data_IF_595522537650
#
_entry.id   IF_595522537650
#
_cell.length_a   1.000
_cell.length_b   1.000
_cell.length_c   1.000
_cell.angle_alpha   90.00
_cell.angle_beta   90.00
_cell.angle_gamma   90.00
#
_symmetry.space_group_name_H-M   'P 1'
#
loop_
_entity.id
_entity.type
_entity.pdbx_description
1 polymer ?
#
# COMPACT_ATOMS: atom_id res chain seq x y z
N UNK A 1 -30.82 -62.69 10.71
CA UNK A 1 -30.56 -61.77 9.74
C UNK A 1 -31.33 -60.40 9.14
N UNK A 2 -30.45 -59.50 9.52
CA UNK A 2 -30.64 -57.94 8.78
C UNK A 2 -30.46 -56.96 10.00
N UNK A 3 -29.56 -56.14 9.38
CA UNK A 3 -28.68 -55.65 10.17
C UNK A 3 -29.14 -54.21 10.70
N UNK A 4 -28.27 -54.09 11.59
CA UNK A 4 -28.75 -52.06 12.45
C UNK A 4 -27.79 -51.41 11.27
N UNK A 5 -28.87 -50.57 10.81
CA UNK A 5 -28.05 -49.91 9.92
C UNK A 5 -27.75 -47.99 10.95
N UNK A 6 -26.54 -48.17 11.50
CA UNK A 6 -25.92 -47.10 11.68
C UNK A 6 -25.56 -45.64 11.04
N UNK A 7 -26.47 -45.19 10.94
CA UNK A 7 -26.58 -43.37 10.31
C UNK A 7 -25.11 -42.74 10.76
N UNK A 8 -24.34 -42.87 9.90
CA UNK A 8 -23.38 -41.90 10.77
C UNK A 8 -23.50 -40.38 10.52
N UNK A 9 -23.52 -39.52 11.58
CA UNK A 9 -23.56 -38.32 11.22
C UNK A 9 -22.28 -37.73 11.13
N UNK A 10 -21.67 -36.96 10.27
CA UNK A 10 -20.53 -36.96 9.52
C UNK A 10 -20.46 -35.43 10.19
N UNK A 11 -20.43 -35.19 11.25
CA UNK A 11 -20.10 -33.87 11.71
C UNK A 11 -19.08 -32.91 10.84
N UNK A 12 -20.22 -32.12 9.63
CA UNK A 12 -18.90 -30.98 9.02
C UNK A 12 -18.53 -29.86 9.99
N UNK A 13 -17.33 -30.40 10.68
CA UNK A 13 -16.48 -28.99 10.95
C UNK A 13 -16.50 -28.26 10.23
N UNK A 14 -17.09 -27.08 10.19
CA UNK A 14 -17.18 -25.49 9.44
C UNK A 14 -16.03 -25.32 10.26
N UNK A 15 -14.63 -24.94 9.07
CA UNK A 15 -13.68 -24.61 9.35
C UNK A 15 -14.18 -22.62 9.10
N UNK A 16 -13.91 -22.29 10.51
CA UNK A 16 -14.30 -20.76 10.47
C UNK A 16 -12.91 -20.38 10.41
N UNK A 17 -12.16 -19.99 9.13
CA UNK A 17 -11.45 -19.11 9.10
C UNK A 17 -11.09 -18.03 9.58
N UNK A 18 -10.55 -18.01 10.66
CA UNK A 18 -9.97 -16.59 11.12
C UNK A 18 -9.54 -15.37 10.59
N UNK A 19 -10.12 -14.76 9.88
CA UNK A 19 -9.62 -13.46 8.47
C UNK A 19 -8.78 -12.50 9.83
N UNK A 20 -7.61 -12.97 9.92
CA UNK A 20 -6.47 -11.90 10.85
C UNK A 20 -6.71 -10.71 10.13
N UNK A 21 -7.16 -9.66 10.63
CA UNK A 21 -6.99 -8.27 10.15
C UNK A 21 -5.15 -7.98 10.17
N UNK A 22 -4.82 -8.16 8.80
CA UNK A 22 -3.50 -7.86 8.51
C UNK A 22 -2.98 -6.46 9.28
N UNK A 23 -2.12 -6.19 10.40
CA UNK A 23 -1.95 -4.94 10.81
C UNK A 23 -0.93 -4.30 9.57
N UNK A 24 -0.63 -2.96 9.02
CA UNK A 24 0.13 -2.31 8.17
C UNK A 24 0.96 -1.60 9.13
N UNK A 25 2.19 -1.71 8.13
CA UNK A 25 4.02 -0.96 9.15
C UNK A 25 4.21 0.00 8.14
N UNK A 26 4.95 0.74 8.53
CA UNK A 26 6.07 1.76 7.88
C UNK A 26 7.38 1.37 7.95
N UNK A 27 7.71 1.76 6.58
CA UNK A 27 9.36 0.90 6.58
C UNK A 27 10.45 0.96 7.59
N UNK A 28 9.87 1.27 8.99
CA UNK A 28 11.10 1.28 10.30
C UNK A 28 10.27 -0.11 11.12
N UNK A 29 9.01 -0.47 10.76
CA UNK A 29 8.80 -1.83 11.20
C UNK A 29 7.95 -1.10 12.54
N UNK A 30 7.21 0.13 12.52
CA UNK A 30 6.56 0.91 13.28
C UNK A 30 4.78 0.14 13.22
N UNK A 31 4.05 0.14 13.96
CA UNK A 31 2.43 -0.23 13.44
C UNK A 31 2.11 1.09 13.05
N UNK A 32 0.94 1.33 11.60
CA UNK A 32 0.39 2.49 11.35
C UNK A 32 -1.05 1.97 12.32
N UNK A 33 -0.77 2.28 13.57
CA UNK A 33 -2.17 2.09 14.49
C UNK A 33 -3.20 2.54 15.01
N UNK A 34 -4.09 3.25 13.29
CA UNK A 34 -5.22 3.60 13.12
C UNK A 34 -5.81 2.76 12.62
N UNK A 35 -7.64 2.95 12.51
CA UNK A 35 -8.46 1.98 12.39
C UNK A 35 -8.51 2.41 10.34
N UNK A 36 -7.89 3.97 10.08
CA UNK A 36 -8.17 4.27 8.61
C UNK A 36 -6.95 3.65 8.05
N UNK A 37 -6.39 2.35 7.92
CA UNK A 37 -5.81 1.77 6.50
C UNK A 37 -6.78 0.23 6.74
N UNK A 38 -6.09 -0.13 5.12
CA UNK A 38 -6.17 -1.22 4.52
C UNK A 38 -5.43 -1.98 3.68
N UNK A 39 -5.60 -3.32 3.66
CA UNK A 39 -4.68 -4.07 2.85
C UNK A 39 -5.32 -3.97 1.44
N UNK A 40 -4.47 -3.65 0.34
CA UNK A 40 -5.20 -3.52 -0.64
C UNK A 40 -5.42 -4.99 -1.19
N UNK A 41 -4.53 -6.08 -1.13
CA UNK A 41 -4.78 -7.62 -1.62
C UNK A 41 -4.79 -8.41 -0.21
N UNK A 42 -6.02 -8.32 0.08
CA UNK A 42 -6.31 -9.37 1.48
C UNK A 42 -5.80 -10.85 1.21
N UNK A 43 -5.58 -11.29 0.07
CA UNK A 43 -5.58 -12.77 -0.21
C UNK A 43 -4.22 -12.67 -0.73
N UNK A 44 -3.08 -12.04 -0.62
CA UNK A 44 -2.02 -12.54 -0.50
C UNK A 44 -1.19 -12.47 0.76
N UNK A 45 -0.08 -13.24 0.81
CA UNK A 45 1.06 -13.39 2.18
C UNK A 45 0.71 -11.85 2.33
N UNK A 46 1.63 -11.07 1.88
CA UNK A 46 1.58 -9.49 2.17
C UNK A 46 1.04 -8.92 1.19
N UNK A 47 0.75 -7.36 1.20
CA UNK A 47 0.32 -6.34 0.46
C UNK A 47 0.56 -4.99 1.31
N UNK A 48 0.97 -4.07 -0.05
CA UNK A 48 0.68 -2.70 0.72
C UNK A 48 -0.52 -2.06 0.76
N UNK A 49 -0.35 -1.14 1.43
CA UNK A 49 -1.82 -1.34 2.50
C UNK A 49 -1.98 0.60 2.10
N UNK A 50 -3.13 1.05 1.97
CA UNK A 50 -3.47 2.53 1.69
C UNK A 50 -4.36 3.18 2.72
N UNK A 51 -4.35 4.45 2.88
CA UNK A 51 -5.44 4.90 3.56
C UNK A 51 -6.84 5.02 2.79
N UNK A 52 -8.21 4.80 3.94
CA UNK A 52 -9.30 4.84 3.88
C UNK A 52 -9.77 6.09 3.09
N UNK A 53 -10.24 5.87 1.87
CA UNK A 53 -10.66 7.14 0.88
C UNK A 53 -9.19 6.73 -0.09
N UNK A 54 -8.37 6.37 -0.33
CA UNK A 54 -7.49 6.29 -1.17
C UNK A 54 -8.00 5.11 -2.42
N UNK A 55 -7.44 5.04 -3.62
CA UNK A 55 -7.36 3.88 -4.53
C UNK A 55 -6.01 3.07 -4.53
N UNK A 56 -5.80 1.83 -3.93
CA UNK A 56 -5.09 1.09 -4.74
C UNK A 56 -4.53 0.52 -5.59
N UNK A 57 -3.47 0.62 -6.37
CA UNK A 57 -2.89 0.42 -7.54
C UNK A 57 -1.50 -0.55 -7.65
N UNK A 58 -1.86 -1.15 -8.95
CA UNK A 58 -0.83 -2.49 -9.17
C UNK A 58 0.25 -2.75 -9.11
N UNK A 59 1.34 -1.39 -9.03
CA UNK A 59 2.56 -0.93 -8.80
C UNK A 59 2.52 -0.61 -7.53
N UNK A 60 1.72 -0.88 -6.37
CA UNK A 60 1.90 -0.80 -5.12
C UNK A 60 1.90 0.75 -4.60
N UNK A 61 1.38 1.59 -5.38
CA UNK A 61 1.06 3.04 -4.73
C UNK A 61 -0.55 2.74 -4.63
N UNK A 62 -0.45 4.00 -3.93
CA UNK A 62 -1.90 4.51 -3.20
C UNK A 62 -2.12 6.01 -3.84
N UNK A 63 -3.41 6.11 -4.15
CA UNK A 63 -3.71 7.72 -4.94
C UNK A 63 -5.35 8.23 -4.17
N UNK A 64 -5.04 9.44 -3.73
CA UNK A 64 -6.09 10.06 -2.58
C UNK A 64 -7.11 10.34 -4.05
N UNK A 65 -8.62 10.18 -3.45
CA UNK A 65 -9.51 10.20 -4.19
C UNK A 65 -9.94 11.95 -4.63
N UNK A 66 -9.57 12.79 -3.39
CA UNK A 66 -9.33 14.37 -3.72
C UNK A 66 -9.02 15.01 -4.58
N UNK A 67 -10.01 15.93 -4.99
CA UNK A 67 -9.88 16.82 -6.25
C UNK A 67 -8.39 17.66 -5.82
N UNK A 68 -7.29 18.03 -7.05
CA UNK A 68 -5.98 18.33 -6.96
C UNK A 68 -4.89 17.95 -6.99
N UNK A 69 -4.92 16.01 -6.70
CA UNK A 69 -3.53 15.07 -6.88
C UNK A 69 -4.00 14.58 -8.09
N UNK A 70 -3.67 15.11 -9.22
CA UNK A 70 -4.13 14.56 -10.59
C UNK A 70 -2.67 13.90 -11.03
N UNK A 71 -1.08 14.07 -10.46
CA UNK A 71 0.01 12.99 -10.49
C UNK A 71 0.31 12.87 -9.36
N UNK A 72 -0.33 12.79 -8.30
CA UNK A 72 0.56 12.61 -6.66
C UNK A 72 -0.31 11.28 -6.06
N UNK A 73 0.53 10.53 -5.56
CA UNK A 73 0.47 9.12 -5.48
C UNK A 73 1.47 9.09 -4.06
N UNK A 74 1.25 7.69 -3.68
CA UNK A 74 1.76 7.47 -2.15
C UNK A 74 2.38 6.34 -1.65
N UNK A 75 3.27 6.39 -1.38
CA UNK A 75 4.15 4.89 -1.08
C UNK A 75 3.23 4.00 0.07
N UNK A 76 2.90 4.98 0.94
CA UNK A 76 1.92 4.65 2.23
C UNK A 76 2.74 3.07 2.86
N UNK A 77 2.22 2.39 3.42
CA UNK A 77 2.86 1.32 4.41
C UNK A 77 2.24 -0.05 3.97
N UNK A 78 2.93 -1.17 4.63
CA UNK A 78 2.94 -2.02 4.29
C UNK A 78 2.50 -3.60 5.29
N UNK A 79 1.99 -4.85 5.08
CA UNK A 79 1.70 -6.03 6.04
C UNK A 79 2.82 -6.67 6.59
N UNK A 80 4.10 -6.44 5.84
CA UNK A 80 5.28 -6.95 6.08
C UNK A 80 6.11 -6.26 7.06
N UNK A 81 5.81 -6.27 8.30
CA UNK A 81 6.52 -5.26 9.29
C UNK A 81 8.46 -5.65 9.33
N UNK A 82 8.76 -6.62 8.35
CA UNK A 82 10.12 -6.34 8.29
C UNK A 82 10.67 -5.70 6.86
N UNK A 83 9.42 -5.71 6.05
CA UNK A 83 9.73 -4.69 4.90
C UNK A 83 10.59 -5.36 3.85
N UNK A 84 10.72 -7.00 3.83
CA UNK A 84 11.11 -7.38 3.04
C UNK A 84 10.68 -8.61 1.90
N UNK A 85 8.94 -8.20 1.69
CA UNK A 85 8.29 -8.92 0.93
C UNK A 85 8.41 -7.89 -0.74
N UNK A 86 8.62 -8.06 -1.43
CA UNK A 86 8.32 -7.57 -2.93
C UNK A 86 7.07 -7.22 -3.02
N UNK A 87 6.09 -7.61 -2.37
CA UNK A 87 4.42 -6.79 -2.27
C UNK A 87 4.75 -5.29 -1.38
N UNK A 88 5.58 -4.66 -0.27
CA UNK A 88 6.06 -4.04 -0.24
C UNK A 88 6.97 -3.27 -0.72
N UNK A 89 6.46 -2.11 -1.37
CA UNK A 89 7.30 -0.43 -2.16
C UNK A 89 8.37 -0.25 -1.55
N UNK A 90 9.45 -0.63 -2.41
CA UNK A 90 10.94 -0.42 -2.23
C UNK A 90 11.60 0.76 -2.35
N UNK A 91 10.68 1.73 -2.55
CA UNK A 91 10.76 3.11 -3.00
C UNK A 91 10.58 4.11 -2.29
N UNK A 92 11.13 5.31 -2.01
CA UNK A 92 10.70 6.30 -1.41
C UNK A 92 10.82 6.23 0.04
N UNK A 93 11.60 5.03 0.12
CA UNK A 93 11.93 4.74 1.97
C UNK A 93 12.61 5.81 2.91
N UNK A 94 13.31 6.32 2.55
CA UNK A 94 14.14 7.79 2.90
C UNK A 94 13.93 8.59 2.62
N UNK A 95 14.18 9.97 3.36
CA UNK A 95 14.40 11.06 3.16
C UNK A 95 15.81 11.70 3.55
N UNK A 96 16.94 11.50 3.39
CA UNK A 96 18.07 11.71 3.86
C UNK A 96 18.33 12.92 4.75
N UNK A 97 17.48 14.03 3.89
CA UNK A 97 17.01 14.82 5.20
C UNK A 97 15.96 15.08 6.32
N UNK A 98 15.34 13.96 6.54
CA UNK A 98 14.25 13.88 7.40
C UNK A 98 14.20 12.89 8.62
N UNK A 99 14.43 13.08 9.46
CA UNK A 99 14.66 11.99 10.68
C UNK A 99 13.68 10.99 11.01
N UNK A 100 12.32 11.61 10.25
CA UNK A 100 11.20 10.58 10.43
C UNK A 100 11.03 10.09 9.41
N UNK A 101 11.93 10.21 8.03
CA UNK A 101 11.38 9.63 7.10
C UNK A 101 10.91 8.26 6.86
N UNK A 102 11.50 7.33 7.59
CA UNK A 102 10.77 5.87 8.14
C UNK A 102 9.56 5.59 8.29
N UNK A 103 8.69 6.25 8.70
CA UNK A 103 7.10 6.65 9.63
C UNK A 103 6.57 7.61 8.67
N UNK A 104 7.33 8.40 7.20
CA UNK A 104 6.25 9.61 6.62
C UNK A 104 5.87 8.86 5.51
N UNK A 105 4.50 9.29 5.20
CA UNK A 105 3.78 8.93 3.68
C UNK A 105 4.78 9.99 2.71
N UNK A 106 5.07 9.50 2.07
CA UNK A 106 6.46 9.74 1.15
C UNK A 106 5.24 9.81 -0.32
N UNK A 107 5.26 10.79 -0.99
CA UNK A 107 4.59 11.24 -2.14
C UNK A 107 5.78 10.80 -3.09
N UNK A 108 4.90 10.11 -4.34
CA UNK A 108 5.60 9.78 -5.37
C UNK A 108 5.13 10.41 -6.78
N UNK A 109 5.28 11.20 -7.84
CA UNK A 109 5.14 11.86 -8.50
C UNK A 109 4.89 11.32 -9.86
N UNK A 110 4.24 11.37 -11.23
CA UNK A 110 4.08 10.59 -11.82
C UNK A 110 4.80 11.57 -13.00
N UNK A 111 5.77 10.94 -13.84
CA UNK A 111 5.94 11.58 -14.97
C UNK A 111 5.97 10.98 -15.83
N UNK A 112 5.42 9.83 -16.51
CA UNK A 112 5.00 9.14 -17.15
C UNK A 112 3.78 8.21 -17.23
N UNK A 113 3.12 7.40 -17.66
CA UNK A 113 2.24 6.41 -17.64
C UNK A 113 3.06 5.37 -16.54
N UNK A 114 4.35 5.21 -16.61
CA UNK A 114 5.12 3.85 -16.04
C UNK A 114 6.26 4.25 -15.12
N UNK A 115 6.68 5.48 -15.28
CA UNK A 115 7.55 6.70 -14.53
C UNK A 115 7.11 7.01 -13.44
N UNK A 116 8.02 7.07 -12.20
CA UNK A 116 7.74 7.84 -11.03
C UNK A 116 8.77 8.38 -10.20
N UNK A 117 8.56 9.73 -9.72
CA UNK A 117 9.79 9.80 -8.93
C UNK A 117 9.34 10.32 -7.51
N UNK A 118 10.36 10.12 -6.65
CA UNK A 118 10.03 10.67 -5.20
C UNK A 118 10.39 12.16 -4.88
N UNK A 119 9.08 12.87 -4.74
CA UNK A 119 9.27 13.81 -4.13
C UNK A 119 9.71 14.45 -2.87
N UNK A 120 11.00 14.20 -2.74
CA UNK A 120 11.70 15.09 -1.26
C UNK A 120 11.50 16.20 -0.66
N UNK A 121 11.29 17.01 -1.60
CA UNK A 121 11.30 18.90 -1.26
C UNK A 121 9.58 19.24 -0.70
N UNK A 122 8.54 18.06 -0.30
CA UNK A 122 7.83 19.12 0.44
C UNK A 122 7.85 18.84 1.60
N UNK A 123 8.64 20.26 2.00
CA UNK A 123 9.04 20.70 2.76
C UNK A 123 7.79 21.17 3.87
N UNK A 124 6.18 21.17 3.01
CA UNK A 124 4.87 21.01 3.97
C UNK A 124 4.40 20.27 3.52
N UNK A 125 3.20 19.37 4.30
CA UNK A 125 2.17 18.82 3.57
C UNK A 125 1.42 18.79 2.40
N UNK A 126 1.34 20.56 2.41
CA UNK A 126 0.48 20.99 1.25
C UNK A 126 1.33 22.64 0.96
N UNK A 127 2.59 22.51 -0.16
CA UNK A 127 3.06 23.42 -0.62
C UNK A 127 2.51 23.19 -1.72
N UNK A 128 1.71 24.21 -2.08
CA UNK A 128 1.05 24.90 -3.82
C UNK A 128 1.98 24.80 -4.71
N UNK A 129 3.33 24.22 -5.12
CA UNK A 129 4.04 24.04 -5.83
C UNK A 129 4.67 23.07 -5.58
N UNK A 130 4.38 21.43 -6.74
CA UNK A 130 4.84 20.17 -6.47
C UNK A 130 6.20 20.65 -7.66
N UNK A 131 7.41 20.70 -6.64
CA UNK A 131 8.81 20.57 -7.39
C UNK A 131 8.93 19.11 -8.02
N UNK A 132 7.84 19.00 -9.36
CA UNK A 132 8.58 18.20 -10.41
C UNK A 132 9.68 17.77 -11.01
N UNK A 133 10.59 18.40 -10.75
CA UNK A 133 12.21 18.44 -11.59
C UNK A 133 12.53 16.92 -11.26
N UNK A 134 12.16 16.07 -9.95
CA UNK A 134 12.61 14.54 -10.13
C UNK A 134 12.32 13.80 -11.33
N UNK A 135 11.42 14.83 -11.92
CA UNK A 135 10.92 13.99 -13.93
C UNK A 135 12.29 14.66 -14.47
N UNK A 136 12.99 15.20 -14.77
CA UNK A 136 13.99 15.55 -15.05
C UNK A 136 15.10 14.96 -15.29
N UNK A 137 15.05 14.63 -14.28
CA UNK A 137 16.75 13.70 -14.05
C UNK A 137 16.17 12.19 -14.07
N UNK A 138 16.60 11.50 -15.09
CA UNK A 138 16.20 9.55 -15.06
C UNK A 138 16.87 9.09 -13.97
N UNK A 139 17.96 9.42 -13.13
CA UNK A 139 18.65 8.61 -11.61
C UNK A 139 17.72 9.03 -11.10
N UNK A 140 16.66 10.08 -10.93
CA UNK A 140 15.65 9.75 -9.73
C UNK A 140 14.17 9.32 -9.99
N UNK A 141 13.94 8.58 -11.27
CA UNK A 141 12.88 8.28 -11.69
C UNK A 141 12.93 6.74 -11.61
N UNK A 142 11.93 6.32 -11.41
CA UNK A 142 11.95 4.86 -10.64
C UNK A 142 9.91 4.36 -11.91
N UNK A 143 10.84 3.39 -12.77
CA UNK A 143 10.38 2.24 -13.57
C UNK A 143 9.24 0.96 -13.02
N UNK A 144 8.28 1.32 -12.03
CA UNK A 144 7.49 0.56 -11.44
C UNK A 144 6.09 0.02 -12.23
N UNK A 145 5.98 0.64 -13.17
CA UNK A 145 5.08 0.32 -14.43
C UNK A 145 3.60 1.33 -14.03
N UNK A 146 2.51 0.73 -14.57
CA UNK A 146 1.46 1.32 -14.58
C UNK A 146 0.77 1.63 -13.48
N UNK A 147 -0.15 2.53 -13.06
CA UNK A 147 -0.91 3.00 -11.66
C UNK A 147 -2.16 2.51 -12.85
N UNK A 148 -2.46 0.97 -12.72
CA UNK A 148 -3.92 0.74 -12.41
C UNK A 148 -4.72 0.25 -11.42
N UNK A 149 -5.90 0.64 -11.74
CA UNK A 149 -6.76 0.53 -10.41
C UNK A 149 -6.59 -1.25 -10.14
N UNK A 150 -6.78 -1.21 -8.55
CA UNK A 150 -6.60 -2.70 -7.80
C UNK A 150 -7.48 -2.71 -7.30
N UNK A 151 -7.84 -1.93 -6.33
CA UNK A 151 -8.88 -2.03 -4.92
C UNK A 151 -8.79 -0.48 -4.20
N UNK A 152 -10.16 -0.61 -3.31
CA UNK A 152 -10.61 0.99 -2.81
C UNK A 152 -10.97 2.02 -3.77
N UNK A 153 -11.17 3.25 -3.16
CA UNK A 153 -12.50 4.25 -3.70
C UNK A 153 -13.50 3.78 -4.48
N UNK A 154 -14.78 3.59 -4.11
CA UNK A 154 -15.81 3.86 -4.46
C UNK A 154 -16.57 4.86 -3.22
N UNK A 155 -16.60 6.15 -3.14
CA UNK A 155 -17.37 6.85 -2.77
C UNK A 155 -18.90 6.78 -2.34
#
# INVERSE_FOLDING_TARGET
MYASDARAFFAQLSLCGTILAQACYFPDGSTSDTTDWFVCNSTADHSHCCVLGDECLTNGLCKGSLEGNINRYWRESCTDPAWRSSACPSFCNTNDTHSDAPRVNWPALACSADSYCCSYNATQPLAEEDDYSCCDDRSRQLDIGPAVFLAGAIV
#
